data_IF_098779236771
#
_entry.id   IF_098779236771
#
_cell.length_a   1.000
_cell.length_b   1.000
_cell.length_c   1.000
_cell.angle_alpha   90.00
_cell.angle_beta   90.00
_cell.angle_gamma   90.00
#
_symmetry.space_group_name_H-M   'P 1'
#
loop_
_entity.id
_entity.type
_entity.pdbx_description
1 polymer ?
#
# COMPACT_ATOMS: atom_id res chain seq x y z
N UNK A 1 -6.74 -16.67 11.31
CA UNK A 1 -6.75 -15.42 12.85
C UNK A 1 -5.54 -14.95 13.78
N UNK A 2 -4.32 -15.73 13.06
CA UNK A 2 -3.19 -15.44 14.28
C UNK A 2 -2.01 -14.32 13.72
N UNK A 3 -2.92 -13.42 12.94
CA UNK A 3 -1.82 -12.35 12.79
C UNK A 3 -2.35 -11.23 12.94
N UNK A 4 -2.07 -10.08 14.24
CA UNK A 4 -2.37 -8.83 14.49
C UNK A 4 -3.10 -7.93 13.25
N UNK A 5 -3.08 -8.54 11.61
CA UNK A 5 -3.36 -7.07 10.68
C UNK A 5 -4.85 -6.76 10.94
N UNK A 6 -4.88 -5.87 11.04
CA UNK A 6 -6.55 -5.26 11.45
C UNK A 6 -7.18 -5.52 9.92
N UNK A 7 -7.97 -6.69 9.62
CA UNK A 7 -9.03 -6.87 8.74
C UNK A 7 -9.32 -6.06 7.79
N UNK A 8 -10.17 -5.21 8.38
CA UNK A 8 -10.87 -3.65 8.14
C UNK A 8 -9.82 -2.43 7.65
N UNK A 9 -8.74 -2.88 8.12
CA UNK A 9 -7.87 -1.77 6.85
C UNK A 9 -7.43 -2.14 5.66
N UNK A 10 -7.62 -3.27 5.58
CA UNK A 10 -7.20 -3.96 4.04
C UNK A 10 -8.07 -2.64 2.88
N UNK A 11 -7.03 -2.05 2.10
CA UNK A 11 -7.65 -1.33 1.17
C UNK A 11 -7.54 -1.91 -0.52
N UNK A 12 -6.76 -2.77 -0.74
CA UNK A 12 -6.42 -3.25 -1.83
C UNK A 12 -6.26 -4.49 -1.60
N UNK A 13 -6.79 -5.56 -2.81
CA UNK A 13 -6.78 -7.05 -3.19
C UNK A 13 -5.91 -7.00 -4.48
N UNK A 14 -4.86 -8.52 -4.91
CA UNK A 14 -4.11 -7.86 -6.09
C UNK A 14 -4.49 -10.12 -5.41
N UNK A 15 -4.94 -10.07 -7.02
CA UNK A 15 -5.25 -11.54 -7.92
C UNK A 15 -4.27 -11.74 -8.79
N UNK A 16 -3.65 -12.52 -8.69
CA UNK A 16 -2.40 -13.30 -9.63
C UNK A 16 -3.19 -13.82 -11.00
N UNK A 17 -4.66 -14.41 -11.07
CA UNK A 17 -5.07 -15.06 -11.71
C UNK A 17 -6.42 -15.92 -11.67
N UNK A 18 -6.79 -16.49 -12.59
CA UNK A 18 -8.21 -16.91 -12.35
C UNK A 18 -8.71 -18.55 -12.30
N UNK A 19 -7.60 -19.07 -11.35
CA UNK A 19 -8.04 -19.96 -10.43
C UNK A 19 -8.95 -20.14 -9.26
N UNK A 20 -9.54 -21.08 -9.30
CA UNK A 20 -10.82 -20.95 -8.04
C UNK A 20 -10.51 -20.59 -6.84
N UNK A 21 -9.18 -21.42 -6.59
CA UNK A 21 -8.45 -21.21 -5.32
C UNK A 21 -7.88 -20.29 -4.93
N UNK A 22 -6.95 -19.03 -5.73
CA UNK A 22 -6.84 -17.93 -5.93
C UNK A 22 -8.21 -16.48 -5.82
N UNK A 23 -9.35 -16.66 -6.84
CA UNK A 23 -10.01 -15.75 -6.42
C UNK A 23 -11.83 -16.05 -5.86
N UNK A 24 -11.74 -17.05 -5.35
CA UNK A 24 -13.34 -17.68 -4.98
C UNK A 24 -13.29 -17.52 -3.61
N UNK A 25 -12.49 -17.12 -2.62
CA UNK A 25 -12.73 -16.22 -1.24
C UNK A 25 -12.81 -14.85 -1.71
N UNK A 26 -12.67 -14.16 -2.72
CA UNK A 26 -12.91 -12.96 -2.85
C UNK A 26 -14.36 -12.43 -2.43
N UNK A 27 -15.30 -12.94 -2.77
CA UNK A 27 -16.89 -12.55 -2.57
C UNK A 27 -17.14 -12.27 -1.20
N UNK A 28 -16.68 -13.75 -0.75
CA UNK A 28 -16.55 -13.95 1.09
C UNK A 28 -16.17 -12.98 1.60
N UNK A 29 -14.87 -11.72 1.36
CA UNK A 29 -14.45 -11.22 1.94
C UNK A 29 -14.88 -9.85 1.69
N UNK A 30 -16.11 -9.58 0.52
CA UNK A 30 -16.26 -8.39 0.50
C UNK A 30 -17.53 -8.28 1.12
N UNK A 31 -18.58 -9.35 1.16
CA UNK A 31 -19.61 -9.68 2.02
C UNK A 31 -19.11 -9.66 3.58
N UNK A 32 -18.26 -9.79 3.94
CA UNK A 32 -17.76 -9.91 5.57
C UNK A 32 -17.37 -8.62 5.70
N UNK A 33 -16.13 -7.75 5.06
CA UNK A 33 -16.31 -6.53 4.81
C UNK A 33 -17.65 -5.30 5.69
N UNK A 34 -18.48 -6.00 4.22
CA UNK A 34 -19.71 -5.37 4.57
C UNK A 34 -20.70 -5.76 6.09
N UNK A 35 -20.61 -6.85 5.99
CA UNK A 35 -20.97 -7.16 7.61
C UNK A 35 -20.22 -6.31 8.91
N UNK A 36 -18.99 -6.31 8.56
CA UNK A 36 -18.34 -5.18 9.65
C UNK A 36 -18.27 -3.99 9.47
N UNK A 37 -19.27 -3.06 8.49
CA UNK A 37 -19.37 -2.00 8.77
C UNK A 37 -18.70 -1.23 7.86
N UNK A 38 -17.91 -1.65 6.90
CA UNK A 38 -16.83 -0.82 6.20
C UNK A 38 -17.19 -0.03 5.07
N UNK A 39 -17.21 1.34 5.31
CA UNK A 39 -17.60 2.59 4.29
C UNK A 39 -16.51 3.07 3.10
N UNK A 40 -15.38 2.42 3.98
CA UNK A 40 -13.91 3.15 2.86
C UNK A 40 -14.05 2.13 1.73
N UNK A 41 -13.55 2.80 0.09
CA UNK A 41 -13.50 1.52 -1.28
C UNK A 41 -12.69 0.67 -1.03
N UNK A 42 -13.24 -0.20 -1.69
CA UNK A 42 -12.24 -1.82 -1.51
C UNK A 42 -11.73 -1.71 -3.27
N UNK A 43 -10.28 -1.77 -3.49
CA UNK A 43 -9.72 -1.88 -4.70
C UNK A 43 -9.69 -3.48 -5.04
N UNK A 44 -10.06 -3.15 -6.07
CA UNK A 44 -9.53 -4.42 -6.36
C UNK A 44 -8.91 -4.89 -8.06
N UNK A 45 -7.39 -5.66 -8.09
CA UNK A 45 -6.35 -5.64 -9.14
C UNK A 45 -6.87 -7.32 -9.68
N UNK A 46 -6.94 -7.31 -10.72
CA UNK A 46 -7.03 -8.33 -11.15
C UNK A 46 -7.12 -8.75 -12.60
N UNK A 47 -7.23 -9.35 -13.49
CA UNK A 47 -7.66 -9.93 -14.71
C UNK A 47 -8.63 -9.50 -15.01
N UNK A 48 -8.74 -8.75 -16.16
CA UNK A 48 -9.97 -8.42 -16.87
C UNK A 48 -11.49 -9.11 -16.57
N UNK A 49 -11.30 -10.25 -17.08
CA UNK A 49 -12.17 -11.67 -16.85
C UNK A 49 -12.94 -11.78 -16.05
N UNK A 50 -12.62 -11.17 -14.50
CA UNK A 50 -13.15 -11.40 -13.09
C UNK A 50 -14.09 -10.43 -12.82
N UNK A 51 -14.26 -9.11 -13.55
CA UNK A 51 -14.92 -7.83 -13.73
C UNK A 51 -16.30 -8.19 -13.90
N UNK A 52 -16.50 -8.68 -14.49
CA UNK A 52 -18.19 -9.34 -15.24
C UNK A 52 -18.71 -9.67 -13.64
N UNK A 53 -17.83 -11.30 -14.09
CA UNK A 53 -18.09 -12.05 -12.59
C UNK A 53 -18.48 -11.76 -11.34
N UNK A 54 -17.39 -10.59 -11.22
CA UNK A 54 -17.66 -10.34 -9.23
C UNK A 54 -18.63 -9.33 -9.78
N UNK A 55 -19.41 -8.50 -10.15
CA UNK A 55 -20.13 -7.27 -10.85
C UNK A 55 -21.74 -8.47 -10.51
N UNK A 56 -21.42 -9.63 -11.02
CA UNK A 56 -22.88 -9.98 -10.97
C UNK A 56 -22.75 -11.01 -9.46
N UNK A 57 -21.78 -11.35 -8.80
CA UNK A 57 -21.62 -11.92 -7.62
C UNK A 57 -22.40 -10.73 -6.44
N UNK A 58 -21.91 -10.00 -6.39
CA UNK A 58 -21.72 -9.00 -5.75
C UNK A 58 -23.54 -8.36 -6.11
N UNK A 59 -23.92 -8.00 -7.34
CA UNK A 59 -25.26 -8.02 -7.18
C UNK A 59 -26.06 -9.10 -5.90
N UNK A 60 -26.18 -10.11 -6.17
CA UNK A 60 -26.14 -11.38 -6.29
C UNK A 60 -26.27 -11.41 -4.33
N UNK A 61 -25.28 -11.68 -3.73
CA UNK A 61 -24.54 -12.03 -2.50
C UNK A 61 -24.65 -10.58 -1.60
N UNK A 62 -24.48 -9.53 -2.33
CA UNK A 62 -23.73 -8.21 -1.74
C UNK A 62 -25.14 -7.15 -2.23
N UNK A 63 -26.09 -7.23 -2.10
CA UNK A 63 -27.47 -6.16 -2.70
C UNK A 63 -27.23 -4.83 -1.93
N UNK A 64 -26.66 -4.77 -0.39
CA UNK A 64 -26.49 -3.42 0.73
C UNK A 64 -25.26 -3.54 1.17
N UNK A 65 -23.96 -3.30 0.04
CA UNK A 65 -22.83 -3.12 0.43
C UNK A 65 -22.73 -1.63 0.80
N UNK A 66 -22.62 -1.12 2.21
CA UNK A 66 -22.20 0.61 2.45
C UNK A 66 -21.00 0.95 2.49
N UNK A 67 -19.96 -0.01 1.20
CA UNK A 67 -19.00 0.71 0.52
C UNK A 67 -19.07 0.17 -1.34
N UNK A 68 -18.28 1.19 -1.68
CA UNK A 68 -17.97 0.53 -3.06
C UNK A 68 -16.48 -0.37 -3.60
N UNK A 69 -16.93 -1.10 -4.22
CA UNK A 69 -15.64 -2.30 -4.74
C UNK A 69 -15.27 -1.26 -5.90
N UNK A 70 -14.13 -1.24 -6.20
CA UNK A 70 -13.19 -0.53 -7.91
C UNK A 70 -12.71 -1.34 -8.17
N UNK A 71 -12.67 -2.31 -9.14
CA UNK A 71 -12.19 -2.42 -9.88
C UNK A 71 -11.10 -2.31 -10.81
N UNK A 72 -9.73 -2.93 -10.89
CA UNK A 72 -9.00 -2.13 -12.07
C UNK A 72 -8.00 -3.36 -12.66
N UNK A 73 -8.37 -3.31 -13.86
CA UNK A 73 -8.48 -4.67 -14.45
C UNK A 73 -6.88 -4.68 -14.75
N UNK A 74 -5.87 -5.80 -14.33
CA UNK A 74 -4.15 -5.94 -14.88
C UNK A 74 -3.81 -6.47 -16.21
N UNK A 75 -3.03 -6.12 -16.75
CA UNK A 75 -2.01 -6.92 -17.66
C UNK A 75 -1.18 -7.95 -17.58
N UNK A 76 -1.34 -9.28 -17.52
CA UNK A 76 -1.01 -9.78 -16.61
C UNK A 76 0.38 -10.20 -17.99
N UNK A 77 0.23 -9.51 -19.12
CA UNK A 77 1.53 -9.82 -20.16
C UNK A 77 2.84 -8.72 -19.76
N UNK A 78 2.40 -7.70 -19.34
CA UNK A 78 3.36 -6.50 -19.29
C UNK A 78 3.85 -6.33 -18.13
N UNK A 79 5.19 -5.63 -16.97
CA UNK A 79 5.49 -5.22 -16.28
C UNK A 79 5.42 -3.88 -15.92
N UNK A 80 4.40 -3.21 -15.46
CA UNK A 80 3.29 -2.07 -15.30
C UNK A 80 3.35 -2.12 -13.98
N UNK A 81 3.72 -0.96 -13.57
CA UNK A 81 3.38 -0.09 -12.36
C UNK A 81 1.61 -0.17 -12.13
N UNK A 82 0.87 -0.46 -11.57
CA UNK A 82 -0.23 -0.55 -10.95
C UNK A 82 -1.45 -0.12 -10.11
N UNK A 83 -0.57 -0.14 -8.92
CA UNK A 83 -0.56 1.08 -7.88
C UNK A 83 0.71 1.45 -7.61
N UNK A 84 0.53 2.93 -6.61
CA UNK A 84 1.23 3.79 -6.15
C UNK A 84 0.59 4.35 -5.06
N UNK A 85 1.62 4.51 -4.16
CA UNK A 85 0.89 5.83 -2.96
C UNK A 85 2.15 6.55 -2.52
N UNK A 86 1.99 7.16 -1.40
CA UNK A 86 3.04 7.71 -1.10
C UNK A 86 4.30 7.08 -0.05
N UNK A 87 3.46 5.50 0.09
CA UNK A 87 4.94 4.85 0.88
C UNK A 87 5.32 3.68 -0.02
N UNK A 88 5.08 3.59 -1.37
CA UNK A 88 4.76 2.05 -1.85
C UNK A 88 4.17 2.22 -3.66
N UNK A 89 5.05 1.43 -4.32
CA UNK A 89 5.17 1.17 -5.98
C UNK A 89 4.15 -0.29 -5.98
N UNK A 90 3.32 -1.03 -6.65
CA UNK A 90 2.46 -2.32 -6.81
C UNK A 90 3.41 -2.90 -8.49
N UNK A 91 3.99 -3.66 -8.67
CA UNK A 91 4.56 -3.95 -10.21
C UNK A 91 3.98 -5.31 -10.35
N UNK A 92 3.81 -5.74 -11.82
CA UNK A 92 3.43 -6.92 -12.28
C UNK A 92 4.64 -7.73 -12.59
N UNK A 93 4.72 -8.74 -12.57
CA UNK A 93 5.94 -9.60 -12.78
C UNK A 93 5.16 -10.64 -13.77
N UNK A 94 5.20 -10.46 -14.70
CA UNK A 94 4.53 -11.90 -15.52
C UNK A 94 5.30 -12.77 -15.69
N UNK A 95 4.02 -14.25 -15.75
CA UNK A 95 4.61 -15.30 -15.38
C UNK A 95 3.67 -16.45 -16.54
N UNK A 96 4.45 -17.86 -16.81
CA UNK A 96 4.13 -18.52 -17.55
C UNK A 96 3.43 -19.55 -16.95
N UNK A 97 2.18 -19.82 -17.30
CA UNK A 97 0.92 -20.36 -16.92
C UNK A 97 -0.23 -20.79 -17.63
N UNK A 98 -0.97 -21.44 -17.46
CA UNK A 98 -2.20 -22.53 -18.69
C UNK A 98 -3.49 -21.28 -18.34
N UNK A 99 -3.23 -20.25 -17.40
CA UNK A 99 -4.09 -18.66 -17.25
C UNK A 99 -3.38 -17.88 -17.71
N UNK A 100 -3.40 -16.72 -17.80
CA UNK A 100 -3.15 -15.55 -18.16
C UNK A 100 -2.93 -14.99 -16.15
N UNK A 101 -1.27 -14.51 -16.05
CA UNK A 101 -1.13 -14.99 -14.61
C UNK A 101 0.23 -13.65 -14.58
N UNK A 102 -0.03 -13.67 -13.73
CA UNK A 102 1.51 -12.30 -12.86
C UNK A 102 1.86 -12.78 -11.54
N UNK A 103 2.58 -12.00 -11.14
CA UNK A 103 3.34 -12.08 -9.42
C UNK A 103 2.95 -10.44 -9.60
N UNK A 104 3.47 -10.37 -8.64
CA UNK A 104 3.22 -8.25 -7.50
C UNK A 104 4.67 -8.44 -6.77
N UNK A 105 5.35 -7.07 -7.54
CA UNK A 105 5.92 -7.07 -6.60
C UNK A 105 5.90 -5.62 -6.16
N UNK A 106 5.45 -5.79 -4.55
CA UNK A 106 5.57 -4.13 -3.68
C UNK A 106 7.26 -3.99 -3.70
N UNK A 107 6.78 -3.05 -3.68
CA UNK A 107 8.47 -1.73 -3.18
C UNK A 107 8.53 -0.74 -2.71
N UNK A 108 8.40 -0.59 -1.69
CA UNK A 108 8.84 0.81 -0.24
C UNK A 108 9.80 2.08 -1.40
N UNK A 109 8.68 3.30 -0.88
CA UNK A 109 9.41 4.12 -1.75
C UNK A 109 10.80 5.18 -0.60
N UNK A 110 11.51 5.66 -0.76
CA UNK A 110 12.82 5.90 -0.18
C UNK A 110 11.75 7.14 0.77
N UNK A 111 12.24 6.62 2.14
CA UNK A 111 11.59 7.84 3.56
C UNK A 111 12.20 8.62 3.79
N UNK A 112 12.07 9.78 4.17
CA UNK A 112 12.91 10.57 4.63
C UNK A 112 13.33 10.36 6.18
N UNK A 113 14.60 11.08 6.12
CA UNK A 113 15.50 10.68 7.65
C UNK A 113 14.59 11.22 8.83
N UNK A 114 14.76 10.25 9.85
CA UNK A 114 14.23 10.15 11.08
C UNK A 114 15.07 11.12 11.98
N UNK A 115 14.02 11.83 12.71
CA UNK A 115 14.08 13.04 13.40
C UNK A 115 14.77 12.50 15.13
N UNK A 116 15.86 13.73 14.97
CA UNK A 116 16.29 13.32 16.83
C UNK A 116 15.50 14.08 17.35
N UNK A 117 14.92 13.25 18.32
CA UNK A 117 13.64 14.33 19.40
C UNK A 117 14.35 14.92 20.66
N UNK A 118 15.62 14.34 20.66
CA UNK A 118 16.91 14.72 22.10
C UNK A 118 17.54 15.69 21.54
N UNK A 119 17.72 16.10 20.22
CA UNK A 119 18.15 17.35 19.47
C UNK A 119 17.16 18.80 19.88
N UNK A 120 15.92 18.20 18.95
CA UNK A 120 15.01 18.76 19.08
C UNK A 120 14.81 19.69 19.94
N UNK A 121 14.61 18.89 21.46
CA UNK A 121 13.98 19.31 22.67
C UNK A 121 15.39 20.61 23.16
N UNK A 122 16.92 19.79 23.23
CA UNK A 122 17.79 20.56 23.61
C UNK A 122 18.31 21.68 23.07
N UNK A 123 17.62 21.75 21.61
CA UNK A 123 17.67 23.42 20.86
C UNK A 123 16.56 24.33 20.81
N UNK A 124 15.45 23.80 21.54
CA UNK A 124 14.39 23.97 21.24
C UNK A 124 13.49 24.91 19.83
N UNK A 125 14.03 23.81 19.05
CA UNK A 125 13.92 23.58 17.57
C UNK A 125 12.18 23.47 17.41
N UNK A 126 11.61 24.14 16.52
CA UNK A 126 9.94 24.67 16.82
C UNK A 126 9.36 23.40 15.26
N UNK A 127 8.84 22.59 16.02
CA UNK A 127 7.77 21.48 15.18
C UNK A 127 7.52 21.47 13.49
N UNK A 128 7.52 23.39 13.10
CA UNK A 128 7.30 23.54 12.11
C UNK A 128 8.60 23.39 10.88
N UNK A 129 9.64 23.39 11.67
CA UNK A 129 11.24 23.40 11.07
C UNK A 129 11.26 21.89 10.48
N UNK A 130 10.55 20.99 11.40
CA UNK A 130 11.16 19.24 10.90
C UNK A 130 11.00 19.19 9.86
N UNK A 131 10.18 20.03 9.13
CA UNK A 131 10.44 19.29 7.39
C UNK A 131 11.49 19.71 6.80
N UNK A 132 11.52 20.75 7.25
CA UNK A 132 12.83 21.65 6.44
C UNK A 132 14.03 20.81 6.62
N UNK A 133 14.09 20.69 8.20
CA UNK A 133 15.88 19.54 8.63
C UNK A 133 15.27 18.24 7.86
N UNK A 134 14.51 17.88 7.86
CA UNK A 134 14.44 16.09 6.87
C UNK A 134 15.21 16.55 5.59
N UNK A 135 14.46 17.41 4.90
CA UNK A 135 15.20 17.75 3.58
C UNK A 135 16.19 18.38 3.63
N UNK A 136 17.03 18.49 4.83
CA UNK A 136 18.52 18.90 4.77
C UNK A 136 19.26 19.81 4.91
N UNK A 137 18.11 21.06 5.63
CA UNK A 137 18.44 22.26 6.13
C UNK A 137 19.05 21.90 7.93
N UNK A 138 20.20 22.83 7.93
CA UNK A 138 20.74 23.22 8.73
C UNK A 138 19.42 24.08 9.84
N UNK A 139 19.91 24.25 11.49
CA UNK A 139 19.38 25.16 12.04
C UNK A 139 19.99 26.21 12.75
N UNK A 140 19.72 27.17 12.55
CA UNK A 140 20.72 28.50 13.40
C UNK A 140 19.75 29.01 14.38
N UNK A 141 20.60 29.02 15.33
CA UNK A 141 19.74 29.15 17.23
C UNK A 141 19.68 30.82 17.03
N UNK A 142 19.05 30.62 18.26
CA UNK A 142 19.05 32.88 18.28
C UNK A 142 20.47 33.27 18.66
N UNK A 143 21.15 33.02 19.11
CA UNK A 143 22.11 32.97 19.25
C UNK A 143 23.68 32.48 17.86
N UNK A 144 22.71 32.57 16.87
CA UNK A 144 23.41 32.20 15.63
C UNK A 144 24.45 31.33 15.61
N UNK A 145 24.46 30.37 16.27
CA UNK A 145 24.93 28.68 16.31
C UNK A 145 24.38 28.04 15.57
N UNK A 146 25.23 27.78 14.27
CA UNK A 146 24.85 26.60 13.16
C UNK A 146 24.72 24.84 13.90
N UNK A 147 23.37 24.74 13.92
CA UNK A 147 23.74 22.95 14.51
C UNK A 147 23.54 22.39 12.71
N UNK A 148 24.48 21.36 12.48
CA UNK A 148 24.50 20.69 11.18
C UNK A 148 23.28 19.78 11.05
N UNK A 149 22.99 19.99 10.16
CA UNK A 149 21.63 18.67 9.76
C UNK A 149 21.89 17.16 10.47
N UNK A 150 23.25 16.91 10.21
CA UNK A 150 23.60 15.75 10.58
C UNK A 150 23.58 15.15 12.02
N UNK A 151 23.77 16.42 12.76
CA UNK A 151 23.37 15.96 14.08
C UNK A 151 21.75 15.98 14.59
N UNK A 152 21.17 16.12 13.94
CA UNK A 152 19.73 16.83 14.34
C UNK A 152 18.73 15.25 13.79
N UNK A 153 19.35 14.66 12.10
CA UNK A 153 18.53 13.28 11.60
C UNK A 153 19.23 11.86 11.98
N UNK A 154 19.08 10.92 11.87
CA UNK A 154 19.24 9.88 11.55
C UNK A 154 19.24 9.67 10.00
N UNK A 155 20.03 8.28 9.59
CA UNK A 155 19.44 7.96 8.13
C UNK A 155 18.17 7.41 8.51
N UNK A 156 17.35 7.47 7.45
CA UNK A 156 15.97 6.83 6.86
C UNK A 156 16.59 5.16 6.41
N UNK A 157 15.00 4.44 7.29
CA UNK A 157 14.93 3.00 7.29
C UNK A 157 15.52 2.43 5.01
N UNK A 158 16.16 1.76 4.83
CA UNK A 158 16.26 1.24 3.61
C UNK A 158 14.67 0.69 3.47
N UNK A 159 14.46 0.97 1.60
CA UNK A 159 13.89 0.48 1.39
C UNK A 159 13.27 -0.60 1.59
N UNK A 160 12.39 -1.41 1.61
CA UNK A 160 12.05 -2.94 1.15
C UNK A 160 11.31 -3.28 0.34
N UNK A 161 11.43 -4.65 -0.12
CA UNK A 161 10.45 -5.11 -1.32
C UNK A 161 10.00 -7.01 -0.99
N UNK A 162 8.75 -6.68 -1.53
CA UNK A 162 8.43 -8.14 -1.23
C UNK A 162 7.84 -8.50 -2.45
N UNK A 163 8.13 -9.83 -2.82
CA UNK A 163 7.39 -10.37 -4.33
C UNK A 163 6.53 -11.32 -3.81
N UNK A 164 5.39 -11.18 -4.28
CA UNK A 164 4.64 -12.42 -4.37
C UNK A 164 4.56 -12.83 -5.60
N UNK A 165 4.27 -14.35 -6.37
CA UNK A 165 4.72 -15.47 -7.27
C UNK A 165 4.19 -16.39 -6.98
N UNK A 166 2.91 -16.84 -8.07
CA UNK A 166 2.64 -17.59 -7.13
C UNK A 166 1.73 -18.54 -8.95
N UNK A 167 2.55 -19.95 -9.05
CA UNK A 167 2.32 -21.06 -9.94
C UNK A 167 2.81 -20.76 -11.31
#
# INVERSE_FOLDING_TARGET
RRSHVRFTKITSVFISHLHGDHCFGLIGLISTFGLLGRTAPLHVYAPSELEEMLNQQISFFCSDLGYNVVFHAVDTTKSLVIYEDRCLTVTTIPLVHRKPCCGFLFKEKPSLPHIRRDVLDAYSIPLSQVNNIKNGADWVTEDGEIIPNARMVRPADKPRSYAYCSD
#
